data_IF_072891674324
#
_entry.id   IF_072891674324
#
_cell.length_a   1.000
_cell.length_b   1.000
_cell.length_c   1.000
_cell.angle_alpha   90.00
_cell.angle_beta   90.00
_cell.angle_gamma   90.00
#
_symmetry.space_group_name_H-M   'P 1'
#
loop_
_entity.id
_entity.type
_entity.pdbx_description
1 polymer ?
#
# COMPACT_ATOMS: atom_id res chain seq x y z
N UNK A 1 19.76 12.84 -17.85
CA UNK A 1 18.67 12.66 -17.99
C UNK A 1 18.07 11.54 -16.62
N UNK A 2 17.06 12.04 -16.25
CA UNK A 2 16.57 11.74 -14.61
C UNK A 2 15.41 10.54 -15.47
N UNK A 3 15.62 9.23 -15.17
CA UNK A 3 15.02 8.74 -15.46
C UNK A 3 13.70 7.96 -14.16
N UNK A 4 12.37 8.30 -14.43
CA UNK A 4 11.42 7.64 -12.97
C UNK A 4 11.04 6.45 -13.41
N UNK A 5 11.11 5.35 -12.59
CA UNK A 5 10.34 4.10 -12.47
C UNK A 5 9.05 4.12 -11.61
N UNK A 6 7.97 4.09 -12.05
CA UNK A 6 7.01 4.22 -11.51
C UNK A 6 6.01 3.16 -11.41
N UNK A 7 5.73 2.00 -10.01
CA UNK A 7 5.06 1.07 -10.05
C UNK A 7 3.38 1.07 -9.22
N UNK A 8 2.92 -0.01 -9.23
CA UNK A 8 1.70 0.52 -8.78
C UNK A 8 1.87 -0.78 -7.45
N UNK A 9 1.65 -0.47 -6.04
CA UNK A 9 1.12 -1.47 -4.89
C UNK A 9 -0.13 -1.34 -4.24
N UNK A 10 -0.42 -2.73 -4.24
CA UNK A 10 -1.59 -2.81 -3.70
C UNK A 10 -1.52 -3.71 -2.07
N UNK A 11 -1.77 -2.70 -1.38
CA UNK A 11 -1.27 -3.52 0.15
C UNK A 11 -2.80 -3.32 0.83
N UNK A 12 -2.60 -4.86 2.16
CA UNK A 12 -3.72 -4.98 2.72
C UNK A 12 -2.89 -5.40 4.11
N UNK A 13 -4.01 -4.64 5.35
CA UNK A 13 -4.04 -4.78 6.56
C UNK A 13 -5.10 -4.99 7.33
N UNK A 14 -5.20 -5.89 8.42
CA UNK A 14 -6.51 -6.10 9.42
C UNK A 14 -6.20 -5.17 10.60
N UNK A 15 -5.39 -4.68 10.63
CA UNK A 15 -5.21 -3.12 11.79
C UNK A 15 -5.94 -1.89 11.18
N UNK A 16 -5.08 -1.52 10.26
CA UNK A 16 -5.82 -0.16 9.98
C UNK A 16 -5.30 0.04 8.48
N UNK A 17 -5.16 1.34 7.73
CA UNK A 17 -4.62 1.73 6.71
C UNK A 17 -3.08 2.36 6.69
N UNK A 18 -2.80 2.64 7.90
CA UNK A 18 -1.16 3.40 8.33
C UNK A 18 -0.44 1.89 8.37
N UNK A 19 -1.18 0.61 9.26
CA UNK A 19 -0.48 -0.65 8.86
C UNK A 19 -0.40 -1.31 7.42
N UNK A 20 -1.31 -1.22 6.63
CA UNK A 20 -0.81 -1.50 5.26
C UNK A 20 -0.31 -0.80 4.51
N UNK A 21 -0.27 0.30 4.62
CA UNK A 21 0.79 1.56 3.92
C UNK A 21 2.45 1.48 4.08
N UNK A 22 2.74 0.96 5.51
CA UNK A 22 3.88 0.58 6.51
C UNK A 22 4.33 -0.72 5.73
N UNK A 23 3.81 -2.14 5.73
CA UNK A 23 3.54 -3.44 4.94
C UNK A 23 3.96 -2.92 3.60
N UNK A 24 2.87 -2.27 3.23
CA UNK A 24 3.21 -2.28 1.03
C UNK A 24 4.76 -1.88 1.36
N UNK A 25 5.18 -0.55 1.64
CA UNK A 25 6.43 0.04 1.55
C UNK A 25 7.59 -0.51 1.80
N UNK A 26 7.77 -1.24 2.86
CA UNK A 26 8.37 -2.43 3.47
C UNK A 26 8.54 -3.65 2.37
N UNK A 27 7.81 -4.22 2.16
CA UNK A 27 7.56 -5.42 1.25
C UNK A 27 8.25 -5.24 -0.26
N UNK A 28 7.82 -3.64 -0.65
CA UNK A 28 7.96 -2.97 -2.19
C UNK A 28 9.99 -2.55 -2.16
N UNK A 29 10.65 -2.11 -0.87
CA UNK A 29 11.84 -2.23 -0.50
C UNK A 29 12.27 -3.07 -0.66
N UNK A 30 11.95 -4.67 -0.49
CA UNK A 30 12.45 -5.86 -0.44
C UNK A 30 12.98 -6.38 -1.83
N UNK A 31 12.66 -6.01 -2.89
CA UNK A 31 12.39 -5.64 -4.32
C UNK A 31 13.05 -4.94 -5.21
N UNK A 32 12.73 -3.79 -4.65
CA UNK A 32 12.63 -2.15 -5.63
C UNK A 32 13.68 -1.22 -4.17
N UNK A 33 15.09 -1.21 -4.81
CA UNK A 33 15.89 -0.07 -4.00
C UNK A 33 15.64 1.23 -5.01
N UNK A 34 15.81 2.33 -3.53
CA UNK A 34 15.78 3.92 -4.22
C UNK A 34 14.31 3.89 -4.08
N UNK A 35 13.07 3.74 -3.17
CA UNK A 35 11.78 3.97 -3.36
C UNK A 35 11.70 5.43 -2.41
N UNK A 36 11.54 6.22 -3.28
CA UNK A 36 11.56 8.17 -2.72
C UNK A 36 10.39 8.55 -2.17
N UNK A 37 9.58 7.71 -2.84
CA UNK A 37 8.29 8.35 -2.49
C UNK A 37 7.13 7.23 -2.94
N UNK A 38 5.68 7.67 -2.43
CA UNK A 38 4.67 7.24 -2.57
C UNK A 38 3.55 7.40 -2.33
N UNK A 39 2.63 7.73 -3.34
CA UNK A 39 0.88 8.70 -2.99
C UNK A 39 0.03 7.59 -3.27
N UNK A 40 -1.14 7.71 -2.31
CA UNK A 40 -2.04 6.96 -2.11
C UNK A 40 -3.17 7.17 -3.55
N UNK A 41 -3.04 6.31 -4.35
CA UNK A 41 -3.95 6.61 -4.87
C UNK A 41 -5.53 6.14 -4.88
N UNK A 42 -5.76 5.06 -4.14
CA UNK A 42 -7.43 4.66 -3.63
C UNK A 42 -7.03 4.11 -2.47
N UNK A 43 -7.84 3.74 -1.52
CA UNK A 43 -8.27 3.04 -0.37
C UNK A 43 -9.27 2.67 -0.20
N UNK A 44 -9.39 1.49 0.37
CA UNK A 44 -10.82 0.51 0.52
C UNK A 44 -10.69 0.03 1.46
N UNK A 45 -12.30 -0.65 1.92
CA UNK A 45 -12.42 -1.17 3.04
C UNK A 45 -12.63 -2.59 2.82
N UNK A 46 -12.62 -3.47 3.13
CA UNK A 46 -13.44 -5.25 2.90
C UNK A 46 -14.34 -5.35 4.19
N UNK A 47 -15.61 -5.60 4.04
CA UNK A 47 -16.79 -5.37 4.72
C UNK A 47 -17.54 -6.43 4.68
N UNK A 48 -17.40 -7.27 5.85
CA UNK A 48 -17.50 -8.56 6.51
C UNK A 48 -19.45 -8.73 7.43
N UNK A 49 -20.37 -9.07 7.43
CA UNK A 49 -21.01 -9.25 8.79
C UNK A 49 -21.47 -7.60 9.01
N UNK A 50 -21.27 -6.29 8.24
CA UNK A 50 -20.79 -4.83 8.74
C UNK A 50 -20.04 -4.54 9.82
N UNK A 51 -18.75 -5.49 9.64
CA UNK A 51 -17.69 -5.23 10.49
C UNK A 51 -16.74 -4.68 9.20
N UNK A 52 -15.90 -4.11 9.87
CA UNK A 52 -14.70 -3.80 8.91
C UNK A 52 -13.55 -4.98 8.74
N UNK A 53 -13.38 -5.88 8.01
CA UNK A 53 -12.25 -7.56 7.85
C UNK A 53 -11.03 -6.92 7.34
N UNK A 54 -10.66 -6.11 6.29
CA UNK A 54 -9.69 -5.79 5.90
C UNK A 54 -9.54 -4.41 5.16
N UNK A 55 -8.30 -3.64 5.40
CA UNK A 55 -8.02 -2.43 4.94
C UNK A 55 -6.85 -2.80 3.70
N UNK A 56 -7.57 -1.86 2.37
CA UNK A 56 -6.20 -1.81 0.98
C UNK A 56 -6.23 -1.00 0.45
N UNK A 57 -4.86 -0.53 0.62
CA UNK A 57 -4.64 0.68 -0.12
C UNK A 57 -3.70 0.62 -1.36
N UNK A 58 -3.95 1.25 -1.97
CA UNK A 58 -3.66 1.29 -3.62
C UNK A 58 -2.38 2.25 -3.40
N UNK A 59 -1.38 2.18 -3.79
CA UNK A 59 -0.31 3.45 -3.75
C UNK A 59 0.89 2.94 -4.90
#
# INVERSE_FOLDING_TARGET
MSVAKIIEVIASSKKSFDDAVQQGISRTADSITDVTGAWIKDQKVVVSKGKIVEYRVLM
#
